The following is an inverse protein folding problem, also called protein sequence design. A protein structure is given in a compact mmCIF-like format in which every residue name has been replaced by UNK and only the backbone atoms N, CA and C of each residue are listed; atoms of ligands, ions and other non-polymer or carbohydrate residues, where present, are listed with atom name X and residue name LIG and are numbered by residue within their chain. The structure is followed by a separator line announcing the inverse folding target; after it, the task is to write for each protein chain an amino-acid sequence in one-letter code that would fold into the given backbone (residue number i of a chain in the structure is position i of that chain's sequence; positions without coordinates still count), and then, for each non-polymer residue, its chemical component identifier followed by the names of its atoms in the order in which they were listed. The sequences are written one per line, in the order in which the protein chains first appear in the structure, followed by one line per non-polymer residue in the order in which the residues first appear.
data_IF_457640366256
#
_entry.id   IF_457640366256
#
_cell.length_a   1.000
_cell.length_b   1.000
_cell.length_c   1.000
_cell.angle_alpha   90.00
_cell.angle_beta   90.00
_cell.angle_gamma   90.00
#
_symmetry.space_group_name_H-M   'P 1'
#
loop_
_entity.id
_entity.type
_entity.pdbx_description
1 polymer ?
#
# COMPACT_ATOMS: atom_id res chain seq x y z
N UNK A 1 15.96 -32.24 26.92
CA UNK A 1 14.87 -32.31 26.61
C UNK A 1 15.24 -31.07 25.78
N UNK A 2 14.78 -30.98 24.75
CA UNK A 2 14.58 -29.49 23.66
C UNK A 2 13.43 -28.39 23.91
N UNK A 3 14.07 -27.33 24.23
CA UNK A 3 12.90 -26.30 24.67
C UNK A 3 12.07 -25.85 23.60
N UNK A 4 10.84 -26.32 23.54
CA UNK A 4 10.08 -25.57 22.58
C UNK A 4 9.68 -24.39 22.56
N UNK A 5 10.34 -23.53 21.20
CA UNK A 5 10.57 -22.01 21.26
C UNK A 5 8.61 -21.44 21.21
N UNK A 6 8.05 -21.41 22.08
CA UNK A 6 6.71 -20.60 22.39
C UNK A 6 6.37 -19.90 20.88
N UNK A 7 6.02 -20.16 19.80
CA UNK A 7 5.55 -19.03 18.79
C UNK A 7 4.50 -18.41 19.75
N UNK A 8 4.72 -17.26 19.78
CA UNK A 8 3.41 -16.31 20.39
C UNK A 8 2.51 -15.82 19.97
N UNK A 9 1.12 -16.11 20.58
CA UNK A 9 -0.01 -15.95 19.58
C UNK A 9 0.04 -14.51 19.01
N UNK A 10 -0.14 -14.95 17.44
CA UNK A 10 -0.51 -13.62 16.65
C UNK A 10 -2.06 -13.83 16.94
N UNK A 11 -2.19 -12.56 17.47
CA UNK A 11 -4.25 -12.18 17.50
C UNK A 11 -4.74 -12.31 15.70
N UNK A 12 -6.10 -12.58 15.96
CA UNK A 12 -6.44 -13.25 14.77
C UNK A 12 -6.11 -12.13 13.74
N UNK A 13 -5.65 -12.96 12.29
CA UNK A 13 -5.48 -11.82 11.03
C UNK A 13 -6.68 -11.14 10.63
N UNK A 14 -6.49 -10.42 10.36
CA UNK A 14 -8.06 -9.43 9.98
C UNK A 14 -7.96 -10.34 8.66
N UNK A 15 -8.91 -11.00 8.36
CA UNK A 15 -9.90 -11.88 7.36
C UNK A 15 -10.01 -11.06 6.46
N UNK A 16 -9.81 -11.30 5.36
CA UNK A 16 -9.63 -10.88 3.95
C UNK A 16 -10.62 -12.02 3.07
N UNK A 17 -11.45 -11.29 2.10
CA UNK A 17 -12.80 -11.85 1.20
C UNK A 17 -12.06 -12.66 0.18
N UNK A 18 -10.91 -11.48 -0.07
CA UNK A 18 -10.31 -12.78 -1.43
C UNK A 18 -9.63 -13.73 -1.16
N UNK A 19 -9.21 -14.20 0.16
CA UNK A 19 -8.83 -14.85 0.81
C UNK A 19 -6.82 -14.55 0.80
N UNK A 20 -6.52 -15.22 0.29
CA UNK A 20 -4.70 -14.67 0.05
C UNK A 20 -4.03 -13.52 0.38
N UNK A 21 -3.06 -12.96 1.02
CA UNK A 21 -2.89 -11.63 0.96
C UNK A 21 -1.43 -11.83 0.96
N UNK A 22 -0.80 -11.02 0.52
CA UNK A 22 1.03 -10.44 0.59
C UNK A 22 1.44 -9.44 1.35
N UNK A 23 2.31 -9.38 2.59
CA UNK A 23 3.08 -8.11 3.05
C UNK A 23 3.89 -7.66 1.87
N UNK A 24 3.97 -5.93 1.92
CA UNK A 24 4.93 -5.29 1.26
C UNK A 24 4.96 -4.60 2.31
N UNK A 25 6.35 -3.77 1.84
CA UNK A 25 7.52 -2.82 2.38
C UNK A 25 6.75 -1.37 1.86
N UNK A 26 6.19 -0.68 2.43
CA UNK A 26 6.17 0.88 1.73
C UNK A 26 5.97 2.00 2.86
N UNK A 27 6.32 3.40 1.59
CA UNK A 27 6.77 4.54 2.31
C UNK A 27 5.47 4.81 2.84
N UNK A 28 5.52 5.23 4.62
CA UNK A 28 4.70 5.31 5.47
C UNK A 28 3.54 6.63 4.90
N UNK A 29 3.64 7.84 3.88
CA UNK A 29 3.22 8.22 3.52
C UNK A 29 2.33 7.79 2.26
N UNK A 30 2.10 6.59 1.42
CA UNK A 30 1.11 6.14 1.18
C UNK A 30 0.35 4.61 1.69
N UNK A 31 0.79 4.14 2.96
CA UNK A 31 0.43 3.35 3.75
C UNK A 31 -0.97 3.31 3.94
N UNK A 32 -1.41 4.37 4.36
CA UNK A 32 -3.30 4.40 4.75
C UNK A 32 -4.00 4.39 3.03
N UNK A 33 -3.21 5.30 2.27
CA UNK A 33 -3.72 5.34 1.33
C UNK A 33 -3.92 3.52 0.86
N UNK A 34 -2.86 3.12 0.50
CA UNK A 34 -2.85 1.82 -0.11
C UNK A 34 -3.45 0.48 0.46
N UNK A 35 -3.93 0.88 2.01
CA UNK A 35 -4.91 0.10 3.26
C UNK A 35 -6.44 0.46 2.76
N UNK A 36 -6.26 1.52 2.32
CA UNK A 36 -7.89 1.73 1.96
C UNK A 36 -7.84 1.21 0.35
N UNK A 37 -7.25 1.19 -0.46
CA UNK A 37 -7.84 0.35 -1.85
C UNK A 37 -8.12 -0.73 -1.54
N UNK A 38 -6.73 -1.50 -1.23
CA UNK A 38 -6.82 -2.98 -0.87
C UNK A 38 -8.71 -2.90 0.20
N UNK A 39 -8.23 -2.72 0.86
CA UNK A 39 -10.13 -2.79 1.42
C UNK A 39 -11.57 -2.57 0.11
N UNK A 40 -11.26 -1.69 0.00
CA UNK A 40 -12.38 -1.42 -1.28
C UNK A 40 -12.27 -2.72 -2.46
N UNK A 41 -10.99 -3.12 -2.57
CA UNK A 41 -10.87 -4.18 -3.88
C UNK A 41 -11.27 -5.47 -2.88
N UNK A 42 -11.16 -5.76 -1.83
CA UNK A 42 -11.59 -7.00 -0.98
C UNK A 42 -12.85 -6.94 -0.87
N UNK A 43 -13.53 -5.79 -0.41
CA UNK A 43 -15.40 -5.93 -0.70
C UNK A 43 -15.78 -5.63 -1.84
N UNK A 44 -15.37 -5.77 -2.93
CA UNK A 44 -15.73 -5.41 -4.14
C UNK A 44 -16.22 -3.55 -4.74
N UNK A 45 -15.50 -3.03 -4.24
CA UNK A 45 -16.17 -1.65 -4.06
C UNK A 45 -15.63 -0.93 -5.45
N UNK A 46 -15.95 -0.54 -5.93
CA UNK A 46 -15.65 0.80 -7.03
C UNK A 46 -14.18 1.37 -6.76
N UNK A 47 -13.50 1.18 -7.02
CA UNK A 47 -11.68 2.39 -6.95
C UNK A 47 -12.11 3.51 -7.57
N UNK A 48 -12.27 5.30 -7.18
CA UNK A 48 -11.94 5.77 -8.09
C UNK A 48 -10.75 6.59 -8.58
N UNK A 49 -10.19 6.87 -9.55
CA UNK A 49 -9.24 7.56 -10.00
C UNK A 49 -8.52 8.34 -9.24
N UNK A 50 -9.01 8.83 -8.17
CA UNK A 50 -8.49 10.25 -7.88
C UNK A 50 -7.68 9.02 -6.37
N UNK A 51 -8.07 8.21 -5.96
CA UNK A 51 -7.66 7.37 -4.69
C UNK A 51 -6.44 6.77 -5.51
N UNK A 52 -6.00 6.46 -6.66
CA UNK A 52 -4.88 6.31 -7.10
C UNK A 52 -3.73 7.31 -7.36
N UNK A 53 -4.01 8.46 -7.22
CA UNK A 53 -3.43 9.91 -7.11
C UNK A 53 -2.15 9.42 -5.74
N UNK A 54 -0.89 9.58 -6.14
CA UNK A 54 -0.28 9.21 -5.07
C UNK A 54 -0.20 11.01 -4.10
N UNK A 55 -0.16 10.90 -2.85
CA UNK A 55 -0.39 12.63 -2.41
C UNK A 55 1.21 13.12 -2.07
N UNK A 56 2.10 11.82 -2.95
CA UNK A 56 3.44 12.80 -3.11
C UNK A 56 4.17 12.54 -4.86
N UNK A 57 3.88 13.88 -4.68
CA UNK A 57 3.91 14.87 -5.98
C UNK A 57 5.51 14.52 -6.34
N UNK A 58 5.88 13.15 -6.36
CA UNK A 58 7.08 12.85 -6.67
C UNK A 58 7.52 13.56 -8.27
N UNK A 59 7.88 14.57 -8.70
CA UNK A 59 9.04 15.47 -9.00
C UNK A 59 8.66 14.77 -10.79
N UNK A 60 7.09 14.79 -10.79
CA UNK A 60 7.31 14.83 -12.60
C UNK A 60 6.96 16.43 -12.92
N UNK A 61 7.36 17.28 -12.33
CA UNK A 61 7.36 18.89 -12.75
C UNK A 61 9.06 19.16 -12.67
N UNK A 62 10.37 18.48 -11.77
CA UNK A 62 11.30 19.13 -12.10
C UNK A 62 12.05 18.38 -13.06
N UNK A 63 11.53 17.37 -13.61
CA UNK A 63 12.33 16.69 -14.82
C UNK A 63 12.06 17.36 -16.24
N UNK A 64 10.23 17.65 -16.26
CA UNK A 64 9.70 18.73 -17.13
C UNK A 64 10.49 19.96 -17.25
N UNK A 65 10.15 20.61 -16.04
CA UNK A 65 10.74 22.35 -16.13
C UNK A 65 12.14 21.91 -16.41
N UNK A 66 12.94 21.19 -16.15
CA UNK A 66 14.48 21.37 -16.60
C UNK A 66 14.72 21.03 -18.27
N UNK A 67 13.75 20.35 -18.17
CA UNK A 67 13.30 20.00 -20.00
C UNK A 67 13.12 21.37 -21.16
N UNK A 68 11.91 21.63 -20.14
CA UNK A 68 11.65 23.31 -20.83
C UNK A 68 12.24 24.16 -20.59
N UNK A 69 13.25 24.09 -20.15
CA UNK A 69 14.29 25.51 -19.82
C UNK A 69 15.66 25.21 -20.85
N UNK A 70 15.95 24.64 -21.60
CA UNK A 70 17.16 24.37 -22.21
C UNK A 70 16.17 23.75 -24.04
N UNK A 71 15.42 24.49 -24.25
CA UNK A 71 14.61 25.05 -25.89
C UNK A 71 14.18 26.14 -25.88
#
# INVERSE_FOLDING_TARGET
MKKKTERGSRGPAPNWNLGRTKTIRVPIAIADQLLKIARKIDRGEPIEPQMLKAPINYTENKFIEELSKEQ
#
